data_IF_756951914309
#
_entry.id   IF_756951914309
#
_cell.length_a   1.000
_cell.length_b   1.000
_cell.length_c   1.000
_cell.angle_alpha   90.00
_cell.angle_beta   90.00
_cell.angle_gamma   90.00
#
_symmetry.space_group_name_H-M   'P 1'
#
loop_
_entity.id
_entity.type
_entity.pdbx_description
1 polymer ?
#
# COMPACT_ATOMS: atom_id res chain seq x y z
N UNK A 1 -25.33 -1.62 54.04
CA UNK A 1 -24.94 -0.86 53.11
C UNK A 1 -23.55 -1.25 52.10
N UNK A 2 -22.69 -1.80 52.85
CA UNK A 2 -21.64 -2.21 52.13
C UNK A 2 -21.43 -3.62 51.11
N UNK A 3 -23.00 -4.26 50.87
CA UNK A 3 -22.92 -4.88 49.95
C UNK A 3 -23.51 -4.05 48.53
N UNK A 4 -24.19 -3.08 48.39
CA UNK A 4 -24.17 -1.76 47.78
C UNK A 4 -23.80 -1.48 47.04
N UNK A 5 -22.27 -0.45 47.73
CA UNK A 5 -21.06 -0.37 46.65
C UNK A 5 -20.74 -1.25 46.18
N UNK A 6 -20.19 -2.51 46.67
CA UNK A 6 -19.61 -3.30 45.86
C UNK A 6 -20.33 -4.01 44.83
N UNK A 7 -21.83 -3.88 44.53
CA UNK A 7 -21.86 -4.20 43.10
C UNK A 7 -22.07 -3.03 42.62
N UNK A 8 -22.10 -1.76 42.96
CA UNK A 8 -21.84 -0.47 41.86
C UNK A 8 -20.20 -0.68 41.25
N UNK A 9 -19.10 -0.77 42.63
CA UNK A 9 -17.80 -0.90 42.09
C UNK A 9 -17.40 -1.91 41.04
N UNK A 10 -18.39 -3.51 41.13
CA UNK A 10 -18.01 -4.09 40.26
C UNK A 10 -18.86 -3.83 38.44
N UNK A 11 -19.80 -2.75 38.84
CA UNK A 11 -21.08 -2.51 37.79
C UNK A 11 -19.97 -1.48 36.82
N UNK A 12 -19.27 -1.04 37.61
CA UNK A 12 -18.40 0.42 36.71
C UNK A 12 -17.10 -0.49 36.25
N UNK A 13 -16.65 -1.24 36.91
CA UNK A 13 -15.76 -2.17 36.06
C UNK A 13 -16.32 -2.85 34.73
N UNK A 14 -17.35 -3.81 34.89
CA UNK A 14 -17.63 -4.15 33.99
C UNK A 14 -17.99 -3.06 32.78
N UNK A 15 -18.24 -2.05 32.78
CA UNK A 15 -18.70 -1.35 31.96
C UNK A 15 -17.59 -0.89 31.11
N UNK A 16 -16.44 -0.30 32.10
CA UNK A 16 -15.45 0.19 31.80
C UNK A 16 -14.52 -0.84 30.43
N UNK A 17 -14.89 -2.18 31.07
CA UNK A 17 -14.10 -3.08 30.50
C UNK A 17 -14.90 -3.35 28.95
N UNK A 18 -16.65 -3.63 28.81
CA UNK A 18 -17.05 -3.35 27.84
C UNK A 18 -16.64 -2.07 26.62
N UNK A 19 -16.50 -1.39 27.59
CA UNK A 19 -16.56 0.22 26.44
C UNK A 19 -14.91 -0.42 25.90
N UNK A 20 -13.93 -1.20 26.67
CA UNK A 20 -12.58 -0.79 25.69
C UNK A 20 -12.91 -1.54 24.99
N UNK A 21 -13.23 -3.27 25.35
CA UNK A 21 -13.79 -4.56 24.01
C UNK A 21 -14.54 -3.79 23.09
N UNK A 22 -15.31 -3.23 22.72
CA UNK A 22 -16.32 -2.39 21.86
C UNK A 22 -14.90 -1.41 21.03
N UNK A 23 -14.55 -0.96 21.76
CA UNK A 23 -13.19 -0.05 21.37
C UNK A 23 -12.39 -0.36 20.41
N UNK A 24 -11.96 -2.05 20.79
CA UNK A 24 -10.85 -2.34 20.29
C UNK A 24 -11.74 -3.57 18.89
N UNK A 25 -13.05 -3.77 19.42
CA UNK A 25 -13.53 -4.56 18.43
C UNK A 25 -13.64 -3.84 16.92
N UNK A 26 -14.17 -2.58 17.26
CA UNK A 26 -13.97 -1.31 16.30
C UNK A 26 -13.44 -1.34 15.54
N UNK A 27 -11.79 -0.79 16.06
CA UNK A 27 -11.25 -0.25 15.44
C UNK A 27 -10.42 -1.90 14.49
N UNK A 28 -10.41 -3.04 15.39
CA UNK A 28 -10.26 -3.95 14.85
C UNK A 28 -11.13 -4.21 13.29
N UNK A 29 -12.54 -4.32 13.46
CA UNK A 29 -13.23 -3.93 12.01
C UNK A 29 -12.45 -3.18 10.88
N UNK A 30 -12.50 -1.66 11.65
CA UNK A 30 -12.16 -0.99 10.60
C UNK A 30 -10.72 -1.16 10.04
N UNK A 31 -9.59 -1.81 10.38
CA UNK A 31 -8.91 -2.44 10.05
C UNK A 31 -8.88 -3.56 9.18
N UNK A 32 -9.71 -4.07 9.42
CA UNK A 32 -9.63 -5.39 8.25
C UNK A 32 -10.98 -5.23 7.55
N UNK A 33 -11.50 -3.74 7.37
CA UNK A 33 -12.31 -3.77 6.08
C UNK A 33 -11.14 -2.88 5.67
N UNK A 34 -10.54 -1.80 5.56
CA UNK A 34 -9.58 -1.67 4.87
C UNK A 34 -8.30 -2.28 4.57
N UNK A 35 -8.34 -3.29 5.21
CA UNK A 35 -6.92 -4.29 4.41
C UNK A 35 -8.38 -5.04 3.02
N UNK A 36 -9.15 -5.24 3.31
CA UNK A 36 -10.22 -6.00 2.16
C UNK A 36 -10.42 -5.07 1.19
N UNK A 37 -11.07 -3.87 1.36
CA UNK A 37 -10.81 -3.32 -0.09
C UNK A 37 -9.34 -2.44 -0.03
N UNK A 38 -8.27 -2.76 0.07
CA UNK A 38 -6.47 -2.86 -0.17
C UNK A 38 -6.88 -4.53 -1.24
N UNK A 39 -7.39 -5.72 -0.76
CA UNK A 39 -7.27 -6.46 -1.25
C UNK A 39 -7.98 -6.50 -2.40
N UNK A 40 -8.80 -6.16 -2.61
CA UNK A 40 -9.88 -6.11 -4.17
C UNK A 40 -9.66 -4.83 -5.05
N UNK A 41 -8.97 -4.10 -4.32
CA UNK A 41 -8.14 -2.72 -4.90
C UNK A 41 -6.75 -3.50 -5.71
N UNK A 42 -6.12 -4.14 -5.32
CA UNK A 42 -4.79 -5.08 -5.56
C UNK A 42 -5.29 -6.04 -7.11
N UNK A 43 -6.56 -6.84 -6.75
CA UNK A 43 -7.20 -7.50 -7.40
C UNK A 43 -7.71 -7.05 -8.76
N UNK A 44 -7.74 -5.94 -8.79
CA UNK A 44 -8.21 -4.60 -9.77
C UNK A 44 -6.39 -3.95 -10.63
N UNK A 45 -5.78 -4.50 -9.96
CA UNK A 45 -4.34 -3.81 -10.13
C UNK A 45 -3.49 -4.23 -11.57
N UNK A 46 -3.92 -5.94 -11.57
CA UNK A 46 -3.26 -6.11 -12.73
C UNK A 46 -4.29 -6.21 -14.38
N UNK A 47 -5.85 -6.00 -13.62
CA UNK A 47 -6.80 -5.54 -14.73
C UNK A 47 -6.62 -4.12 -15.14
N UNK A 48 -6.30 -3.27 -14.29
CA UNK A 48 -5.66 -1.74 -14.81
C UNK A 48 -4.74 -1.52 -15.95
N UNK A 49 -3.42 -2.32 -15.46
CA UNK A 49 -2.15 -2.42 -16.03
C UNK A 49 -3.01 -3.04 -17.79
N UNK A 50 -3.39 -4.06 -17.87
CA UNK A 50 -3.84 -4.43 -19.02
C UNK A 50 -4.95 -3.79 -19.90
N UNK A 51 -5.66 -2.98 -18.68
CA UNK A 51 -6.43 -1.81 -19.61
C UNK A 51 -5.85 -0.84 -20.24
N UNK A 52 -4.91 -0.23 -19.35
CA UNK A 52 -3.91 0.86 -19.75
C UNK A 52 -3.42 0.28 -20.89
N UNK A 53 -2.82 -0.60 -20.78
CA UNK A 53 -1.90 -1.48 -22.02
C UNK A 53 -3.01 -1.71 -23.44
N UNK A 54 -4.04 -1.49 -23.30
CA UNK A 54 -4.65 -1.85 -24.56
C UNK A 54 -5.23 -0.11 -24.85
N UNK A 55 -5.79 0.40 -24.18
CA UNK A 55 -5.67 2.24 -24.52
C UNK A 55 -4.25 2.41 -25.57
N UNK A 56 -2.85 2.38 -24.90
CA UNK A 56 -1.84 2.60 -25.34
C UNK A 56 -1.57 1.98 -26.81
N UNK A 57 -2.43 1.01 -27.21
CA UNK A 57 -1.95 0.43 -28.11
C UNK A 57 -3.00 0.62 -29.12
N UNK A 58 -3.87 0.50 -28.55
CA UNK A 58 -5.37 0.56 -29.76
C UNK A 58 -5.44 1.97 -30.02
N UNK A 59 -5.14 3.14 -29.74
CA UNK A 59 -5.35 4.66 -29.52
C UNK A 59 -3.90 5.66 -29.62
N UNK A 60 -2.76 5.30 -30.52
CA UNK A 60 -1.51 5.98 -29.79
C UNK A 60 -2.10 7.67 -30.73
N UNK A 61 -2.86 8.12 -31.53
CA UNK A 61 -3.16 9.20 -32.18
C UNK A 61 -4.34 9.76 -31.83
N UNK A 62 -4.98 9.69 -31.08
CA UNK A 62 -6.00 10.37 -30.73
C UNK A 62 -6.28 10.51 -29.42
N UNK A 63 -7.11 12.43 -29.00
CA UNK A 63 -6.55 12.38 -27.58
C UNK A 63 -8.11 11.74 -27.38
N UNK A 64 -8.85 11.01 -27.13
CA UNK A 64 -9.56 9.67 -26.37
C UNK A 64 -9.11 8.93 -25.63
N UNK A 65 -7.75 8.94 -25.87
CA UNK A 65 -7.26 8.17 -25.36
C UNK A 65 -6.51 8.33 -23.57
N UNK A 66 -5.91 9.61 -23.56
CA UNK A 66 -5.62 9.97 -22.22
C UNK A 66 -7.07 10.21 -21.73
N UNK A 67 -7.97 10.90 -22.33
CA UNK A 67 -8.82 10.99 -21.28
C UNK A 67 -9.65 9.56 -20.56
N UNK A 68 -10.06 8.57 -21.58
CA UNK A 68 -9.99 7.15 -21.04
C UNK A 68 -8.65 6.93 -19.57
N UNK A 69 -7.67 6.73 -20.30
CA UNK A 69 -6.41 6.41 -19.30
C UNK A 69 -6.89 7.27 -17.79
N UNK A 70 -6.66 8.45 -17.60
CA UNK A 70 -7.51 9.86 -16.63
C UNK A 70 -8.44 8.87 -16.33
N UNK A 71 -9.89 8.92 -16.73
CA UNK A 71 -11.48 8.37 -16.71
C UNK A 71 -11.17 7.40 -15.34
N UNK A 72 -9.96 6.16 -16.01
CA UNK A 72 -9.83 4.88 -15.69
C UNK A 72 -9.13 5.43 -14.51
N UNK A 73 -8.08 6.35 -14.47
CA UNK A 73 -7.16 6.99 -12.54
C UNK A 73 -7.95 7.49 -11.79
N UNK A 74 -8.77 8.62 -12.43
CA UNK A 74 -10.14 9.07 -11.21
C UNK A 74 -11.27 7.94 -10.98
N UNK A 75 -11.65 7.42 -11.72
CA UNK A 75 -12.89 6.43 -11.25
C UNK A 75 -12.23 5.80 -10.02
N UNK A 76 -11.01 5.33 -10.23
CA UNK A 76 -10.42 4.18 -9.43
C UNK A 76 -9.64 5.14 -8.27
N UNK A 77 -9.62 6.48 -8.27
CA UNK A 77 -9.43 6.93 -7.28
C UNK A 77 -10.73 7.95 -6.07
N UNK A 78 -11.63 7.59 -7.53
CA UNK A 78 -13.10 7.75 -6.87
C UNK A 78 -13.65 6.95 -5.88
N UNK A 79 -13.23 5.16 -6.76
CA UNK A 79 -13.83 4.61 -5.92
C UNK A 79 -13.02 4.21 -4.33
N UNK A 80 -11.83 4.60 -3.98
CA UNK A 80 -10.89 4.25 -3.09
C UNK A 80 -11.70 5.56 -2.52
N UNK A 81 -12.04 6.70 -2.35
CA UNK A 81 -12.24 8.08 -1.57
C UNK A 81 -14.01 7.31 -0.75
N UNK A 82 -14.78 6.75 -2.40
CA UNK A 82 -16.11 6.17 -1.69
C UNK A 82 -16.26 5.23 -0.72
N UNK A 83 -15.28 4.30 -0.74
CA UNK A 83 -15.15 3.07 -0.08
C UNK A 83 -14.27 3.72 1.43
N UNK A 84 -13.61 4.61 1.50
CA UNK A 84 -13.20 5.54 2.63
C UNK A 84 -14.06 5.76 3.28
N UNK A 85 -15.13 6.87 2.54
CA UNK A 85 -15.98 7.59 3.07
C UNK A 85 -17.51 6.53 3.55
N UNK A 86 -17.74 5.39 2.99
CA UNK A 86 -19.07 4.53 3.13
C UNK A 86 -18.50 3.63 4.66
N UNK A 87 -17.81 3.27 4.76
CA UNK A 87 -16.75 2.66 5.84
C UNK A 87 -16.83 3.84 7.41
N UNK A 88 -17.36 4.73 7.24
CA UNK A 88 -16.97 5.84 8.22
C UNK A 88 -18.41 6.26 8.71
N UNK A 89 -19.30 6.22 7.26
CA UNK A 89 -20.50 6.73 7.67
C UNK A 89 -21.09 5.40 8.54
N UNK A 90 -20.90 3.97 8.73
CA UNK A 90 -20.99 3.65 9.44
C UNK A 90 -20.43 3.50 10.39
N UNK A 91 -20.05 4.15 10.98
CA UNK A 91 -19.15 3.54 12.09
C UNK A 91 -19.65 4.79 13.14
N UNK A 92 -20.56 5.32 13.14
CA UNK A 92 -21.20 6.68 13.77
C UNK A 92 -21.58 6.91 15.25
N UNK A 93 -20.39 6.83 15.93
CA UNK A 93 -20.41 6.85 17.45
C UNK A 93 -19.90 8.24 17.96
N UNK A 94 -20.12 9.00 18.42
CA UNK A 94 -20.08 10.43 18.88
C UNK A 94 -18.90 10.71 19.69
N UNK A 95 -17.73 11.06 18.80
CA UNK A 95 -16.74 12.03 19.65
C UNK A 95 -16.15 13.08 18.21
N UNK A 96 -16.89 13.79 18.01
CA UNK A 96 -16.41 14.56 17.17
C UNK A 96 -15.00 15.51 16.87
N UNK A 97 -14.22 15.25 17.85
CA UNK A 97 -12.80 16.03 18.01
C UNK A 97 -11.90 15.03 17.30
N UNK A 98 -11.72 13.70 17.69
CA UNK A 98 -11.04 12.89 16.93
C UNK A 98 -11.61 11.91 15.78
N UNK A 99 -12.46 12.04 15.42
CA UNK A 99 -13.40 11.25 14.49
C UNK A 99 -12.48 11.55 12.73
N UNK A 100 -12.19 13.21 13.30
CA UNK A 100 -11.81 13.92 11.58
C UNK A 100 -10.37 13.65 11.80
N UNK A 101 -9.37 13.48 12.55
CA UNK A 101 -8.38 13.24 12.56
C UNK A 101 -7.76 11.39 12.35
N UNK A 102 -8.94 10.25 12.74
CA UNK A 102 -9.02 8.90 12.26
C UNK A 102 -9.38 9.25 10.54
N UNK A 103 -10.31 9.88 10.02
CA UNK A 103 -10.42 9.96 8.85
C UNK A 103 -9.69 10.09 7.87
N UNK A 104 -8.57 11.63 7.89
CA UNK A 104 -7.55 12.01 7.58
C UNK A 104 -6.38 10.82 7.75
N UNK A 105 -6.32 10.03 8.69
CA UNK A 105 -5.33 9.38 8.66
C UNK A 105 -5.52 7.85 7.89
N UNK A 106 -6.89 7.33 7.76
CA UNK A 106 -7.50 6.30 6.73
C UNK A 106 -7.54 6.74 5.26
N UNK A 107 -7.79 7.80 5.13
CA UNK A 107 -7.28 8.89 3.86
C UNK A 107 -6.19 9.05 2.99
N UNK A 108 -5.24 9.25 3.96
CA UNK A 108 -4.18 9.65 4.00
C UNK A 108 -2.65 8.02 3.40
N UNK A 109 -3.41 7.24 3.97
CA UNK A 109 -3.06 6.07 4.15
C UNK A 109 -3.55 5.17 2.97
N UNK A 110 -4.56 5.12 2.32
CA UNK A 110 -5.26 5.09 0.92
C UNK A 110 -4.32 5.27 -0.04
N UNK A 111 -4.24 6.63 -0.10
CA UNK A 111 -3.84 7.88 -0.93
C UNK A 111 -2.33 7.46 -0.99
N UNK A 112 -1.48 6.82 0.09
CA UNK A 112 -0.70 6.46 -0.43
C UNK A 112 -0.06 5.29 -0.81
N UNK A 113 -0.86 3.91 -0.54
CA UNK A 113 -1.01 3.00 -1.22
C UNK A 113 -1.56 3.02 -2.87
N UNK A 114 -2.86 3.64 -3.13
CA UNK A 114 -2.87 3.62 -4.03
C UNK A 114 -2.28 5.18 -5.18
N UNK A 115 -1.01 5.67 -4.98
CA UNK A 115 0.11 6.42 -5.70
C UNK A 115 1.31 5.56 -5.61
N UNK A 116 1.04 4.17 -5.07
CA UNK A 116 2.65 3.46 -4.95
C UNK A 116 2.16 2.38 -5.93
N UNK A 117 0.61 1.87 -5.94
CA UNK A 117 0.17 0.76 -7.15
C UNK A 117 -0.20 1.70 -8.36
N UNK A 118 -0.70 2.71 -8.42
CA UNK A 118 -0.93 3.20 -9.48
C UNK A 118 -0.21 3.73 -10.27
N UNK A 119 1.22 4.41 -9.82
CA UNK A 119 2.09 4.92 -10.55
C UNK A 119 3.32 3.43 -11.28
N UNK A 120 3.33 2.29 -10.35
CA UNK A 120 4.02 1.25 -10.58
C UNK A 120 3.11 0.29 -11.81
N UNK A 121 1.69 0.62 -11.63
CA UNK A 121 1.11 -0.18 -13.05
C UNK A 121 1.32 1.04 -13.85
N UNK A 122 1.24 2.19 -14.26
CA UNK A 122 1.52 2.87 -15.32
C UNK A 122 2.72 2.49 -15.73
N UNK A 123 4.09 2.46 -14.81
CA UNK A 123 5.32 2.63 -15.31
C UNK A 123 5.00 1.20 -16.75
N UNK A 124 4.93 0.15 -15.33
CA UNK A 124 4.92 -1.14 -16.24
C UNK A 124 3.96 -1.25 -18.05
N UNK A 125 2.74 -0.68 -17.78
CA UNK A 125 2.13 -0.58 -18.97
C UNK A 125 2.60 0.30 -19.36
N UNK A 126 3.61 1.39 -19.27
CA UNK A 126 4.30 2.07 -20.60
C UNK A 126 5.58 1.24 -21.18
N UNK A 127 6.04 0.44 -19.82
CA UNK A 127 7.20 0.18 -20.86
C UNK A 127 6.76 -1.50 -21.47
N UNK A 128 6.02 -1.74 -20.97
CA UNK A 128 5.09 -3.21 -21.87
C UNK A 128 4.72 -2.70 -23.67
N UNK A 129 4.48 -1.51 -23.42
CA UNK A 129 4.08 -0.39 -24.94
C UNK A 129 5.07 -0.82 -25.64
N UNK A 130 6.70 -1.09 -25.50
CA UNK A 130 7.44 -0.82 -26.40
C UNK A 130 8.11 -1.85 -26.17
N UNK A 131 8.67 -2.63 -25.19
CA UNK A 131 9.22 -4.21 -25.08
C UNK A 131 8.90 -5.41 -24.79
N UNK A 132 7.06 -5.26 -24.76
CA UNK A 132 6.20 -6.82 -24.73
C UNK A 132 6.65 -7.48 -23.72
N UNK A 133 7.34 -8.25 -24.40
CA UNK A 133 8.03 -9.69 -23.58
C UNK A 133 8.73 -9.32 -22.49
N UNK A 134 9.71 -8.59 -22.54
CA UNK A 134 10.59 -8.10 -21.62
C UNK A 134 10.01 -7.72 -20.55
N UNK A 135 9.09 -7.38 -20.40
CA UNK A 135 8.16 -7.00 -19.12
C UNK A 135 8.08 -7.68 -17.86
N UNK A 136 7.80 -9.08 -18.50
CA UNK A 136 7.85 -10.10 -17.66
C UNK A 136 9.41 -10.83 -16.98
N UNK A 137 10.54 -9.94 -17.50
CA UNK A 137 11.15 -10.38 -16.66
C UNK A 137 11.90 -9.43 -15.52
N UNK A 138 11.81 -8.11 -16.16
CA UNK A 138 11.59 -7.59 -14.67
C UNK A 138 10.83 -8.04 -13.92
N UNK A 139 9.50 -7.88 -14.27
CA UNK A 139 8.41 -8.10 -12.95
C UNK A 139 8.84 -9.56 -12.41
N UNK A 140 9.11 -10.52 -13.08
CA UNK A 140 9.50 -11.91 -12.82
C UNK A 140 11.11 -11.87 -11.51
N UNK A 141 12.05 -10.49 -12.14
CA UNK A 141 13.08 -10.65 -11.50
C UNK A 141 12.83 -10.08 -10.18
N UNK A 142 11.69 -8.72 -10.06
CA UNK A 142 11.26 -8.36 -8.89
C UNK A 142 10.79 -9.22 -8.15
N UNK A 143 9.73 -10.33 -8.46
CA UNK A 143 9.05 -10.96 -7.66
C UNK A 143 10.25 -12.09 -7.01
N UNK A 144 11.40 -12.39 -7.85
CA UNK A 144 11.93 -13.33 -7.35
C UNK A 144 13.09 -13.02 -6.11
N UNK A 145 13.47 -11.73 -6.28
CA UNK A 145 14.20 -10.58 -5.30
C UNK A 145 13.28 -10.87 -4.09
N UNK A 146 12.28 -10.34 -4.17
CA UNK A 146 10.81 -10.21 -3.20
C UNK A 146 10.89 -11.59 -2.38
N UNK A 147 10.57 -12.67 -3.08
CA UNK A 147 10.57 -14.03 -2.87
C UNK A 147 11.29 -14.31 -1.76
N UNK A 148 13.19 -14.23 -2.27
CA UNK A 148 13.80 -14.44 -1.67
C UNK A 148 14.36 -14.07 -0.32
N UNK A 149 13.93 -12.69 -0.38
CA UNK A 149 13.87 -11.94 0.71
C UNK A 149 12.85 -12.40 1.79
N UNK A 150 11.56 -12.74 1.21
CA UNK A 150 10.77 -13.00 2.72
C UNK A 150 11.64 -14.25 3.08
N UNK A 151 12.13 -15.31 2.16
CA UNK A 151 12.26 -16.94 2.22
C UNK A 151 13.28 -16.19 3.33
N UNK A 152 14.38 -15.67 3.32
CA UNK A 152 15.74 -15.68 3.39
C UNK A 152 15.24 -14.72 5.21
N UNK A 153 14.18 -13.89 5.46
CA UNK A 153 13.80 -13.14 6.85
C UNK A 153 13.09 -14.26 7.70
N UNK A 154 12.46 -15.48 6.73
CA UNK A 154 11.59 -16.45 7.92
C UNK A 154 12.35 -17.48 7.52
N UNK A 155 13.71 -17.86 6.88
CA UNK A 155 14.80 -19.08 7.31
C UNK A 155 14.73 -19.58 9.19
N UNK A 156 13.89 -19.69 9.72
CA UNK A 156 14.32 -20.43 11.55
C UNK A 156 12.87 -20.87 11.75
N UNK A 157 11.71 -20.23 11.41
CA UNK A 157 10.33 -20.72 12.29
C UNK A 157 9.40 -21.07 11.91
N UNK A 158 9.47 -22.25 10.87
CA UNK A 158 8.16 -22.49 10.43
C UNK A 158 8.78 -23.60 9.22
N UNK A 159 7.75 -25.49 9.29
CA UNK A 159 8.37 -26.08 7.83
C UNK A 159 8.32 -25.60 6.40
N UNK A 160 9.31 -25.86 5.95
CA UNK A 160 9.40 -25.55 4.14
C UNK A 160 8.60 -25.62 3.10
N UNK A 161 6.93 -26.22 3.06
CA UNK A 161 6.13 -25.96 2.19
C UNK A 161 5.28 -24.91 2.82
N UNK A 162 5.32 -24.56 4.04
CA UNK A 162 4.53 -23.47 4.61
C UNK A 162 4.94 -22.11 4.23
N UNK A 163 6.60 -22.13 4.77
CA UNK A 163 7.54 -20.85 4.40
C UNK A 163 7.19 -20.40 2.64
N UNK A 164 7.23 -21.24 1.86
CA UNK A 164 7.47 -21.55 0.48
C UNK A 164 5.81 -20.68 0.22
N UNK A 165 5.01 -21.32 0.57
CA UNK A 165 3.56 -20.91 0.36
C UNK A 165 3.01 -19.30 0.49
N UNK A 166 3.48 -18.84 1.56
CA UNK A 166 3.70 -17.77 2.25
C UNK A 166 4.44 -16.86 1.66
N UNK A 167 5.64 -17.55 1.04
CA UNK A 167 6.70 -16.51 0.29
C UNK A 167 6.47 -16.22 -1.26
N UNK A 168 5.47 -16.79 -1.65
CA UNK A 168 5.27 -17.06 -3.02
C UNK A 168 4.02 -15.75 -2.98
N UNK A 169 2.86 -15.34 -2.03
CA UNK A 169 2.15 -14.75 -1.51
C UNK A 169 2.39 -13.27 -1.53
N UNK A 170 3.28 -13.37 -0.35
CA UNK A 170 3.90 -12.29 0.06
C UNK A 170 5.32 -11.89 -1.02
N UNK A 171 5.57 -11.98 -2.15
CA UNK A 171 6.29 -12.17 -3.03
C UNK A 171 5.23 -11.29 -3.84
N UNK A 172 4.76 -12.14 -4.34
CA UNK A 172 3.05 -11.41 -4.94
C UNK A 172 2.77 -9.96 -4.52
N UNK A 173 2.44 -9.81 -3.63
CA UNK A 173 2.08 -8.57 -2.74
C UNK A 173 3.26 -7.78 -2.98
N UNK A 174 4.04 -7.67 -2.55
CA UNK A 174 5.48 -6.97 -2.61
C UNK A 174 5.77 -6.52 -4.11
N UNK A 175 5.00 -6.91 -5.12
CA UNK A 175 5.53 -6.74 -6.61
C UNK A 175 4.95 -5.02 -6.40
N UNK A 176 3.84 -5.38 -5.97
CA UNK A 176 2.58 -4.51 -5.84
C UNK A 176 3.03 -3.09 -5.02
N UNK A 177 2.70 -3.60 -3.77
CA UNK A 177 3.06 -2.82 -2.64
C UNK A 177 3.58 -3.07 -1.49
N UNK A 178 4.73 -2.46 -0.61
CA UNK A 178 5.27 -3.49 0.72
C UNK A 178 3.73 -3.61 1.80
N UNK A 179 3.67 -4.52 2.61
CA UNK A 179 2.36 -5.08 3.56
C UNK A 179 3.03 -4.22 4.84
N UNK A 180 2.20 -3.77 5.51
CA UNK A 180 2.93 -2.91 6.57
C UNK A 180 3.46 -3.99 8.14
N UNK A 181 2.92 -5.10 7.33
CA UNK A 181 2.72 -6.16 8.75
C UNK A 181 3.87 -6.91 8.66
N UNK A 182 4.59 -6.80 7.64
CA UNK A 182 6.18 -7.44 8.08
C UNK A 182 7.49 -5.98 8.87
N UNK A 183 7.80 -6.57 9.43
CA UNK A 183 8.49 -5.71 10.74
C UNK A 183 10.06 -5.78 10.36
N UNK A 184 10.31 -5.40 9.11
CA UNK A 184 11.44 -5.41 8.67
C UNK A 184 12.31 -4.06 9.33
N UNK A 185 13.67 -3.95 9.65
CA UNK A 185 14.38 -3.06 10.70
C UNK A 185 13.71 -1.95 9.42
N UNK A 186 13.91 -0.81 10.05
CA UNK A 186 14.42 1.01 8.84
C UNK A 186 14.79 0.87 7.31
N UNK A 187 16.23 0.40 8.14
CA UNK A 187 17.02 -0.52 6.89
C UNK A 187 16.59 -1.08 5.30
N UNK A 188 16.01 -1.98 5.94
CA UNK A 188 15.10 -3.29 5.35
C UNK A 188 14.31 -2.13 4.10
N UNK A 189 12.96 -1.46 5.21
CA UNK A 189 12.54 -0.81 4.60
C UNK A 189 12.90 0.29 3.59
N UNK A 190 13.90 1.11 3.53
CA UNK A 190 14.94 2.20 2.93
C UNK A 190 15.18 0.87 1.72
N UNK A 191 15.94 0.09 1.69
CA UNK A 191 15.96 -0.73 0.65
C UNK A 191 14.92 -0.89 -0.17
N UNK A 192 13.95 -1.47 0.40
CA UNK A 192 12.87 -1.86 -0.41
C UNK A 192 12.41 -0.85 -1.25
N UNK A 193 12.06 0.52 -0.28
CA UNK A 193 11.54 1.36 -1.26
C UNK A 193 12.99 1.78 -2.34
N UNK A 194 14.41 1.54 -1.98
CA UNK A 194 14.94 2.23 -2.89
C UNK A 194 15.28 1.22 -4.33
N UNK A 195 14.91 0.13 -4.08
CA UNK A 195 14.79 -0.91 -5.45
C UNK A 195 13.44 -0.56 -6.30
N UNK A 196 12.56 -0.36 -5.09
CA UNK A 196 10.66 0.17 -5.91
C UNK A 196 11.18 0.84 -7.21
N UNK A 197 11.99 2.41 -6.41
CA UNK A 197 12.00 3.64 -6.99
C UNK A 197 12.90 3.13 -8.02
N UNK A 198 14.01 2.97 -8.14
CA UNK A 198 15.09 2.41 -9.41
C UNK A 198 14.39 1.57 -10.48
N UNK A 199 13.86 0.66 -10.19
CA UNK A 199 12.86 -0.37 -11.28
C UNK A 199 11.91 0.30 -11.76
N UNK A 200 11.10 1.09 -10.74
CA UNK A 200 10.46 2.22 -11.93
C UNK A 200 10.95 2.83 -12.64
N UNK A 201 11.46 3.83 -12.23
CA UNK A 201 12.48 5.13 -12.93
C UNK A 201 13.39 4.33 -14.13
N UNK A 202 13.73 3.44 -14.05
CA UNK A 202 14.34 2.27 -15.21
C UNK A 202 13.33 2.06 -16.20
N UNK A 203 12.16 1.62 -15.67
CA UNK A 203 10.96 1.24 -16.92
C UNK A 203 10.79 2.57 -17.54
N UNK A 204 10.22 3.84 -16.74
CA UNK A 204 10.30 5.01 -17.21
C UNK A 204 11.06 5.47 -18.02
N UNK A 205 12.34 5.90 -18.14
CA UNK A 205 13.68 5.94 -18.65
C UNK A 205 13.63 5.32 -20.19
N UNK A 206 14.07 3.77 -19.62
CA UNK A 206 13.73 3.21 -21.10
C UNK A 206 13.05 3.17 -22.24
N UNK A 207 11.79 3.22 -21.36
CA UNK A 207 10.19 3.93 -22.53
C UNK A 207 10.55 4.60 -22.79
N UNK A 208 11.03 6.36 -22.03
CA UNK A 208 10.94 7.60 -22.77
C UNK A 208 12.06 7.19 -23.95
N UNK A 209 13.34 7.04 -23.82
CA UNK A 209 14.29 6.85 -24.53
C UNK A 209 13.68 5.82 -25.52
N UNK A 210 13.40 4.95 -25.50
CA UNK A 210 12.79 3.68 -26.84
C UNK A 210 12.06 3.98 -27.42
N UNK A 211 11.08 4.52 -26.87
CA UNK A 211 9.89 4.65 -27.68
C UNK A 211 9.94 5.15 -28.72
N UNK A 212 9.49 5.04 -29.59
CA UNK A 212 9.39 5.33 -31.03
C UNK A 212 8.08 6.67 -31.34
N UNK A 213 6.93 6.31 -30.29
CA UNK A 213 6.13 7.41 -30.08
C UNK A 213 6.60 8.60 -29.58
N UNK A 214 7.15 9.13 -29.83
CA UNK A 214 7.97 10.47 -29.25
C UNK A 214 7.15 11.60 -29.65
N UNK A 215 6.39 11.27 -30.99
CA UNK A 215 5.52 12.51 -31.48
C UNK A 215 3.94 12.14 -30.70
N UNK A 216 3.59 11.05 -29.97
CA UNK A 216 2.12 10.49 -29.68
C UNK A 216 2.10 12.01 -28.63
N UNK A 217 0.77 12.22 -28.79
CA UNK A 217 -0.04 13.01 -27.65
C UNK A 217 0.20 12.29 -26.63
N UNK A 218 0.43 11.35 -25.87
CA UNK A 218 0.40 10.91 -24.92
C UNK A 218 2.03 11.42 -24.14
N UNK A 219 2.62 11.11 -24.98
CA UNK A 219 4.16 11.11 -24.30
C UNK A 219 4.39 11.82 -23.54
N UNK A 220 4.45 12.99 -23.44
CA UNK A 220 4.91 14.18 -21.89
C UNK A 220 3.66 13.89 -21.05
N UNK A 221 2.16 14.10 -21.03
CA UNK A 221 0.92 13.80 -20.25
C UNK A 221 1.65 12.56 -19.07
N UNK A 222 1.86 11.04 -20.01
CA UNK A 222 2.60 10.00 -19.04
C UNK A 222 3.26 10.09 -18.10
N UNK A 223 4.44 10.98 -18.53
CA UNK A 223 5.32 11.15 -18.00
C UNK A 223 5.26 11.91 -16.99
N UNK A 224 4.43 13.35 -17.13
CA UNK A 224 3.95 13.77 -15.92
C UNK A 224 3.46 13.40 -14.93
N UNK A 225 2.31 12.67 -15.63
CA UNK A 225 1.69 12.00 -14.98
C UNK A 225 2.47 10.79 -13.85
N UNK A 226 3.00 9.92 -13.95
CA UNK A 226 4.12 8.74 -13.77
C UNK A 226 4.80 10.01 -11.93
N UNK A 227 5.50 10.56 -12.45
CA UNK A 227 5.94 11.85 -11.72
C UNK A 227 4.78 12.11 -10.71
N UNK A 228 3.95 12.53 -11.08
CA UNK A 228 3.18 13.20 -10.37
C UNK A 228 2.72 12.24 -8.96
N UNK A 229 2.45 10.98 -9.62
CA UNK A 229 2.16 10.04 -8.80
C UNK A 229 2.84 10.03 -7.68
N UNK A 230 4.18 9.52 -7.96
CA UNK A 230 5.41 9.28 -7.44
C UNK A 230 5.42 9.95 -5.94
N UNK A 231 5.82 11.53 -6.53
CA UNK A 231 5.78 12.68 -5.71
C UNK A 231 4.58 12.51 -4.52
N UNK A 232 3.23 12.39 -5.12
CA UNK A 232 2.09 12.13 -4.40
C UNK A 232 2.18 10.96 -3.32
N UNK A 233 3.12 10.07 -4.17
CA UNK A 233 3.44 8.94 -2.90
C UNK A 233 4.05 9.24 -2.08
N UNK A 234 4.86 9.59 -2.35
CA UNK A 234 6.11 10.53 -1.15
C UNK A 234 5.76 11.33 -0.05
N UNK A 235 5.08 12.31 -0.56
CA UNK A 235 4.70 13.29 -0.04
C UNK A 235 3.18 12.70 1.67
N UNK A 236 2.14 11.49 0.78
CA UNK A 236 1.40 11.18 1.48
C UNK A 236 1.94 10.23 2.39
N UNK A 237 2.91 9.54 1.62
CA UNK A 237 4.09 8.38 2.59
C UNK A 237 4.39 9.22 4.09
N UNK A 238 5.17 10.49 4.06
CA UNK A 238 5.82 11.26 5.07
C UNK A 238 4.73 12.05 5.43
N UNK A 239 3.16 12.37 5.48
CA UNK A 239 2.84 13.30 6.27
C UNK A 239 2.26 12.11 7.16
N UNK A 240 1.77 10.72 6.41
CA UNK A 240 1.17 9.30 7.34
C UNK A 240 2.42 9.30 8.15
N UNK A 241 3.15 9.08 8.52
CA UNK A 241 4.01 8.98 9.50
C UNK A 241 4.51 9.82 10.16
N UNK A 242 4.67 11.54 9.45
CA UNK A 242 4.84 12.32 10.52
C UNK A 242 3.76 12.76 11.72
N UNK A 243 2.37 12.94 10.88
CA UNK A 243 1.47 13.31 11.72
C UNK A 243 0.50 11.79 12.38
N UNK A 244 -0.24 10.65 11.39
CA UNK A 244 -0.38 9.89 12.20
C UNK A 244 0.50 8.41 13.04
N UNK A 245 1.66 8.38 12.63
CA UNK A 245 2.02 7.31 13.31
C UNK A 245 2.59 7.53 14.50
N UNK A 246 2.05 6.53 15.66
CA UNK A 246 1.78 6.97 17.00
C UNK A 246 3.25 6.84 17.84
N UNK A 247 4.09 7.25 17.28
CA UNK A 247 5.81 7.21 17.55
C UNK A 247 6.52 8.34 17.15
N UNK A 248 6.03 9.27 16.25
CA UNK A 248 7.06 10.54 15.65
C UNK A 248 8.00 11.04 16.80
N UNK A 249 7.79 11.04 18.31
CA UNK A 249 8.76 10.92 19.36
C UNK A 249 9.96 10.32 19.57
N UNK A 250 9.82 8.86 19.45
CA UNK A 250 10.86 8.06 19.64
C UNK A 250 11.64 7.57 18.20
N UNK A 251 12.05 7.87 17.74
CA UNK A 251 12.83 7.74 16.15
C UNK A 251 14.23 7.52 16.55
N UNK A 252 14.18 6.48 17.62
CA UNK A 252 16.31 6.51 17.75
C UNK A 252 16.55 5.86 16.21
N UNK A 253 17.21 6.81 16.35
CA UNK A 253 18.07 6.84 14.83
C UNK A 253 19.19 5.25 14.63
N UNK A 254 19.11 4.82 15.92
CA UNK A 254 20.40 3.26 15.78
C UNK A 254 19.38 2.51 16.71
N UNK A 255 19.02 1.22 15.70
CA UNK A 255 18.84 0.54 16.07
C UNK A 255 20.04 -0.73 16.68
N UNK A 256 21.17 -0.34 17.86
CA UNK A 256 22.04 -1.28 18.05
C UNK A 256 21.31 -2.72 17.94
N UNK A 257 22.12 -3.67 17.22
CA UNK A 257 21.45 -5.12 17.13
C UNK A 257 21.78 -5.53 17.99
N UNK A 258 21.19 -5.89 19.28
CA UNK A 258 21.29 -6.85 20.39
C UNK A 258 20.96 -8.14 19.94
N UNK A 259 21.62 -9.24 19.73
CA UNK A 259 21.87 -10.57 19.13
C UNK A 259 21.43 -11.22 20.62
N UNK A 260 21.07 -10.68 21.67
CA UNK A 260 20.17 -11.12 23.17
C UNK A 260 18.84 -11.74 22.75
N UNK A 261 18.05 -10.32 22.25
CA UNK A 261 16.69 -10.42 22.11
C UNK A 261 16.05 -11.74 21.25
N UNK A 262 16.66 -12.72 20.58
CA UNK A 262 16.24 -14.22 20.12
C UNK A 262 16.34 -15.07 21.38
N UNK A 263 16.22 -14.88 22.52
CA UNK A 263 15.65 -16.11 23.74
C UNK A 263 14.43 -15.17 24.88
N UNK A 264 13.29 -15.09 24.21
CA UNK A 264 12.32 -14.30 25.33
C UNK A 264 11.23 -15.08 24.53
N UNK A 265 10.45 -16.22 23.81
CA UNK A 265 9.69 -17.10 25.01
C UNK A 265 8.05 -16.20 24.82
N UNK A 266 7.23 -17.66 24.35
CA UNK A 266 6.12 -18.05 24.21
C UNK A 266 5.63 -18.17 22.57
#
# INVERSE_FOLDING_TARGET
MYYGCRSRARDGKGGEREEVDHKRYSETVSWAITARLLESFLEAAPQLCFQLYITFKETPDDDEGTWRGIAVLSSWASLAVLAVKAHNSDTGDESTDNEKDKFSCKLFYFLWRVCETGGRVLCIALFASTFYSWVFGIVGFHFVVMFAWYVWSDLGREGAARTTVWGILAGYVMVFYMPFHSRPSRYLYLVYYALFYTENFLMLALWAVMTSDRDAWFYIPAIVTVIVLFLLHMVTQLLYYKCFHPKAGDIEFCVEFDRQSLKIRW
#
